data_IF_001224100003
#
_entry.id   IF_001224100003
#
_cell.length_a   1.000
_cell.length_b   1.000
_cell.length_c   1.000
_cell.angle_alpha   90.00
_cell.angle_beta   90.00
_cell.angle_gamma   90.00
#
_symmetry.space_group_name_H-M   'P 1'
#
loop_
_entity.id
_entity.type
_entity.pdbx_description
1 polymer ?
#
# COMPACT_ATOMS: atom_id res chain seq x y z
N UNK A 1 -4.83 -34.19 -6.49
CA UNK A 1 -3.74 -32.57 -6.59
C UNK A 1 -3.99 -31.73 -7.06
N UNK A 2 -4.71 -30.92 -5.77
CA UNK A 2 -5.03 -29.28 -6.28
C UNK A 2 -4.32 -27.85 -5.91
N UNK A 3 -3.19 -28.29 -4.97
CA UNK A 3 -2.79 -27.09 -4.61
C UNK A 3 -1.95 -26.13 -4.92
N UNK A 4 -2.05 -26.10 -6.47
CA UNK A 4 -1.46 -25.39 -7.09
C UNK A 4 -1.86 -24.22 -7.53
N UNK A 5 -3.70 -24.37 -7.57
CA UNK A 5 -4.48 -22.85 -7.97
C UNK A 5 -4.91 -22.94 -6.72
N UNK A 6 -5.00 -23.47 -5.79
CA UNK A 6 -5.66 -23.06 -3.87
C UNK A 6 -4.57 -22.07 -3.87
N UNK A 7 -2.98 -22.60 -3.68
CA UNK A 7 -1.89 -21.72 -3.44
C UNK A 7 -1.54 -20.06 -4.60
N UNK A 8 -1.89 -20.43 -5.41
CA UNK A 8 -2.42 -18.93 -6.35
C UNK A 8 -3.41 -18.14 -5.91
N UNK A 9 -4.49 -19.28 -5.62
CA UNK A 9 -5.75 -17.86 -5.02
C UNK A 9 -5.79 -16.99 -3.69
N UNK A 10 -4.67 -18.10 -3.00
CA UNK A 10 -3.90 -17.55 -1.76
C UNK A 10 -3.36 -16.36 -1.44
N UNK A 11 -2.35 -16.88 -2.67
CA UNK A 11 -1.22 -15.69 -2.70
C UNK A 11 -1.23 -14.31 -3.76
N UNK A 12 -2.78 -14.57 -4.85
CA UNK A 12 -3.57 -13.31 -5.27
C UNK A 12 -4.07 -12.55 -4.04
N UNK A 13 -5.15 -13.40 -3.43
CA UNK A 13 -5.50 -12.61 -2.33
C UNK A 13 -4.60 -12.26 -1.21
N UNK A 14 -3.51 -12.24 -0.43
CA UNK A 14 -2.53 -11.75 0.39
C UNK A 14 -2.04 -10.54 -0.62
N UNK A 15 -1.80 -10.30 -1.57
CA UNK A 15 -1.56 -9.34 -2.71
C UNK A 15 -2.58 -8.26 -2.87
N UNK A 16 -3.59 -9.08 -3.19
CA UNK A 16 -5.00 -8.17 -3.16
C UNK A 16 -5.18 -7.34 -2.24
N UNK A 17 -5.71 -8.38 -1.32
CA UNK A 17 -6.39 -7.55 -0.26
C UNK A 17 -5.45 -7.16 0.78
N UNK A 18 -4.33 -7.87 1.29
CA UNK A 18 -3.42 -6.93 1.92
C UNK A 18 -2.26 -6.12 1.45
N UNK A 19 -1.96 -6.45 0.27
CA UNK A 19 -1.44 -5.49 -0.46
C UNK A 19 -2.17 -4.23 -0.52
N UNK A 20 -3.20 -4.37 -1.33
CA UNK A 20 -3.72 -3.07 -1.98
C UNK A 20 -4.61 -2.64 -1.39
N UNK A 21 -5.36 -3.25 -0.46
CA UNK A 21 -6.76 -2.28 0.60
C UNK A 21 -5.76 -1.92 1.99
N UNK A 22 -4.71 -3.05 2.37
CA UNK A 22 -3.72 -2.89 3.46
C UNK A 22 -2.88 -1.19 3.32
N UNK A 23 -2.62 -1.15 1.90
CA UNK A 23 -1.62 -0.19 1.52
C UNK A 23 -2.16 1.01 1.60
N UNK A 24 -3.95 1.15 1.28
CA UNK A 24 -4.56 1.71 1.05
C UNK A 24 -4.84 2.50 2.61
N UNK A 25 -5.59 1.58 3.31
CA UNK A 25 -5.64 2.04 4.80
C UNK A 25 -4.53 2.95 5.13
N UNK A 26 -3.44 2.39 5.38
CA UNK A 26 -2.15 3.00 5.67
C UNK A 26 -2.16 4.45 5.35
N UNK A 27 -2.17 4.51 3.77
CA UNK A 27 -2.02 5.82 3.47
C UNK A 27 -3.11 6.88 3.89
N UNK A 28 -4.26 6.58 3.63
CA UNK A 28 -5.35 7.26 4.46
C UNK A 28 -5.14 7.55 6.29
N UNK A 29 -4.77 6.71 6.67
CA UNK A 29 -4.26 6.72 8.06
C UNK A 29 -2.81 7.82 8.13
N UNK A 30 -1.86 8.04 7.23
CA UNK A 30 -0.63 8.37 7.62
C UNK A 30 -1.14 10.01 6.82
N UNK A 31 -2.45 10.02 6.11
CA UNK A 31 -2.93 11.40 5.36
C UNK A 31 -3.42 12.03 7.14
N UNK A 32 -4.15 11.49 7.76
CA UNK A 32 -4.68 12.19 8.51
C UNK A 32 -3.51 12.52 9.64
N UNK A 33 -2.46 12.02 9.97
CA UNK A 33 -1.56 12.91 10.85
C UNK A 33 -0.40 13.96 9.53
N UNK A 34 -0.73 13.61 8.71
CA UNK A 34 0.69 14.79 7.75
C UNK A 34 -0.42 15.67 7.93
N UNK A 35 0.89 17.01 7.47
CA UNK A 35 0.30 18.38 7.21
C UNK A 35 -0.46 18.41 5.66
N UNK A 36 -1.47 18.98 5.87
CA UNK A 36 -2.12 19.32 4.78
C UNK A 36 -1.56 19.71 3.48
N UNK A 37 -0.56 19.53 3.42
CA UNK A 37 0.04 20.15 1.96
C UNK A 37 0.30 18.85 0.88
N UNK A 38 1.15 20.18 -0.46
CA UNK A 38 1.46 18.68 -1.63
C UNK A 38 2.14 17.85 -1.29
N UNK A 39 3.44 18.16 -0.17
CA UNK A 39 4.54 17.66 -0.37
C UNK A 39 4.11 16.10 0.73
N UNK A 40 3.00 16.16 1.79
CA UNK A 40 2.95 15.12 2.27
C UNK A 40 1.82 13.92 1.39
N UNK A 41 1.14 14.11 0.31
CA UNK A 41 0.70 13.01 -0.52
C UNK A 41 2.12 11.76 -0.95
N UNK A 42 3.17 12.42 -1.48
CA UNK A 42 4.30 11.72 -1.99
C UNK A 42 4.84 10.40 -0.58
N UNK A 43 5.04 12.05 0.54
CA UNK A 43 5.45 11.22 1.58
C UNK A 43 4.23 9.93 2.26
N UNK A 44 2.89 10.44 2.31
CA UNK A 44 1.84 9.37 2.95
C UNK A 44 2.42 8.13 2.46
N UNK A 45 2.19 8.15 0.78
CA UNK A 45 2.37 7.05 0.04
C UNK A 45 3.92 6.06 0.13
N UNK A 46 5.03 6.97 0.36
CA UNK A 46 6.14 6.29 0.61
C UNK A 46 6.00 5.06 2.22
N UNK A 47 5.29 5.76 3.01
CA UNK A 47 4.87 5.44 4.46
C UNK A 47 4.16 4.25 4.19
N UNK A 48 3.09 3.83 3.26
CA UNK A 48 2.00 3.35 3.06
C UNK A 48 2.67 2.08 2.57
N UNK A 49 3.37 2.18 1.35
CA UNK A 49 4.30 1.35 0.49
C UNK A 49 5.03 0.14 1.62
N UNK A 50 6.26 1.53 2.00
CA UNK A 50 7.11 0.61 3.00
C UNK A 50 6.53 -0.17 4.25
N UNK A 51 5.19 0.10 4.66
CA UNK A 51 4.65 -0.87 5.99
C UNK A 51 4.01 -1.76 4.96
N UNK A 52 3.20 -1.39 3.89
CA UNK A 52 2.36 -2.44 3.70
C UNK A 52 3.13 -3.95 2.79
N UNK A 53 4.67 -3.77 2.30
CA UNK A 53 5.05 -4.68 1.38
C UNK A 53 5.13 -5.90 2.54
N UNK A 54 6.27 -5.47 4.17
CA UNK A 54 6.04 -6.51 5.09
C UNK A 54 4.83 -7.32 5.67
N UNK A 55 3.63 -6.17 5.83
CA UNK A 55 2.73 -6.81 6.28
C UNK A 55 2.13 -7.86 5.24
N UNK A 56 1.99 -7.29 4.36
CA UNK A 56 1.52 -8.75 3.12
C UNK A 56 2.53 -10.16 3.26
N UNK A 57 3.85 -9.88 3.54
CA UNK A 57 4.71 -10.85 3.63
C UNK A 57 4.50 -11.59 5.26
N UNK A 58 3.80 -11.25 6.30
CA UNK A 58 2.95 -11.73 7.15
C UNK A 58 2.10 -12.49 7.13
N UNK A 59 1.15 -11.46 6.21
CA UNK A 59 -0.69 -12.46 5.80
C UNK A 59 0.26 -13.52 4.78
N UNK A 60 1.37 -14.05 4.38
CA UNK A 60 1.29 -15.03 3.41
C UNK A 60 2.29 -16.47 4.35
N UNK A 61 2.54 -15.87 5.58
CA UNK A 61 3.36 -16.60 6.59
C UNK A 61 2.30 -16.92 7.52
N UNK A 62 1.29 -16.25 7.89
CA UNK A 62 0.24 -16.80 8.67
C UNK A 62 -0.81 -17.50 7.61
N UNK A 63 -0.78 -17.68 6.55
CA UNK A 63 -1.39 -18.73 5.30
C UNK A 63 -0.47 -20.16 5.12
N UNK A 64 0.73 -19.75 5.40
CA UNK A 64 1.71 -20.53 5.81
C UNK A 64 1.15 -21.76 6.43
N UNK A 65 1.47 -20.87 7.66
CA UNK A 65 1.20 -21.35 9.39
C UNK A 65 0.08 -22.77 9.45
N UNK A 66 -1.19 -22.05 8.86
CA UNK A 66 -2.61 -22.74 8.65
C UNK A 66 -2.43 -23.74 7.80
N UNK A 67 -1.60 -23.66 6.58
CA UNK A 67 -1.09 -24.92 5.41
C UNK A 67 -1.06 -26.34 6.01
N UNK A 68 -1.07 -26.87 7.46
CA UNK A 68 -0.29 -27.70 8.38
C UNK A 68 0.32 -29.12 7.58
N UNK A 69 0.78 -28.49 6.50
CA UNK A 69 1.99 -29.83 5.75
C UNK A 69 3.03 -29.16 5.54
N UNK A 70 3.60 -28.03 6.45
CA UNK A 70 4.76 -27.42 6.48
C UNK A 70 6.23 -27.69 6.54
N UNK A 71 6.87 -28.27 5.52
CA UNK A 71 8.32 -29.32 5.66
C UNK A 71 9.08 -28.08 6.58
N UNK A 72 9.19 -27.03 6.70
CA UNK A 72 9.90 -26.07 6.81
C UNK A 72 9.59 -25.47 8.12
N UNK A 73 9.82 -25.10 9.37
CA UNK A 73 9.15 -24.11 10.45
C UNK A 73 9.12 -23.17 9.83
N UNK A 74 7.68 -22.80 10.55
CA UNK A 74 6.95 -21.27 10.10
C UNK A 74 7.96 -20.37 10.42
N UNK A 75 8.95 -20.25 11.99
CA UNK A 75 9.87 -19.04 12.20
C UNK A 75 11.33 -18.90 11.40
N UNK A 76 11.62 -20.14 10.32
CA UNK A 76 12.50 -20.03 9.44
C UNK A 76 11.95 -19.27 8.62
N UNK A 77 10.13 -19.59 7.74
CA UNK A 77 9.75 -18.98 6.70
C UNK A 77 9.53 -17.18 7.26
N UNK A 78 9.28 -17.07 8.25
CA UNK A 78 9.04 -15.61 8.70
C UNK A 78 9.90 -14.88 8.73
N UNK A 79 11.39 -15.42 9.24
CA UNK A 79 12.43 -14.70 9.28
C UNK A 79 12.79 -14.50 7.81
N UNK A 80 12.99 -15.61 7.08
CA UNK A 80 13.43 -15.54 5.90
C UNK A 80 12.30 -13.93 4.50
N UNK A 81 11.25 -14.51 4.94
CA UNK A 81 10.27 -13.56 4.18
C UNK A 81 10.16 -12.00 4.76
N UNK A 82 9.69 -11.65 6.08
CA UNK A 82 10.18 -10.71 6.55
C UNK A 82 11.28 -10.07 6.69
N UNK A 83 12.78 -10.16 6.47
CA UNK A 83 14.05 -9.78 6.01
C UNK A 83 14.62 -9.17 4.53
N UNK A 84 13.74 -10.44 4.10
CA UNK A 84 13.79 -10.05 2.42
C UNK A 84 12.82 -8.66 2.13
N UNK A 85 11.56 -9.05 2.62
CA UNK A 85 10.37 -8.21 2.16
C UNK A 85 10.76 -6.69 2.88
N UNK A 86 11.78 -6.13 3.96
CA UNK A 86 11.68 -5.28 4.11
C UNK A 86 12.90 -4.36 3.31
N UNK A 87 13.39 -5.00 2.69
CA UNK A 87 14.22 -4.58 1.47
C UNK A 87 13.71 -4.23 0.36
N UNK A 88 12.82 -5.07 0.11
CA UNK A 88 11.75 -5.21 -0.95
C UNK A 88 10.93 -3.76 -0.39
N UNK A 89 10.51 -3.78 0.87
CA UNK A 89 9.73 -2.62 1.13
C UNK A 89 10.32 -1.08 0.85
N UNK A 90 11.45 -1.07 1.36
CA UNK A 90 12.25 0.59 0.63
C UNK A 90 12.49 0.36 -0.64
N UNK A 91 13.04 -0.06 -1.40
CA UNK A 91 12.44 -0.25 -3.62
C UNK A 91 11.21 0.19 -3.84
N UNK A 92 9.98 -0.52 -3.15
CA UNK A 92 9.02 -0.31 -3.66
C UNK A 92 8.42 1.51 -3.00
N UNK A 93 8.69 1.47 -1.29
CA UNK A 93 8.49 3.05 -1.36
C UNK A 93 9.01 4.03 -1.67
N UNK A 94 10.45 3.73 -2.01
CA UNK A 94 10.66 4.97 -3.32
C UNK A 94 10.45 5.27 -4.74
N UNK A 95 10.03 3.59 -5.29
CA UNK A 95 9.43 3.81 -6.71
C UNK A 95 7.99 4.36 -6.46
N UNK A 96 6.99 4.25 -5.59
CA UNK A 96 5.78 4.63 -5.51
C UNK A 96 5.88 6.08 -5.04
N UNK A 97 7.03 6.76 -3.82
CA UNK A 97 6.79 8.47 -3.60
C UNK A 97 7.55 8.98 -5.19
N UNK A 98 8.44 7.94 -5.84
CA UNK A 98 8.68 9.43 -6.97
C UNK A 98 7.34 9.03 -8.16
N UNK A 99 6.79 7.90 -8.32
CA UNK A 99 5.48 7.43 -8.94
C UNK A 99 4.28 8.35 -8.70
N UNK A 100 4.03 9.00 -7.63
CA UNK A 100 3.18 9.50 -6.88
C UNK A 100 3.50 11.21 -7.29
N UNK A 101 4.80 11.23 -6.70
CA UNK A 101 5.06 12.81 -7.18
C UNK A 101 5.32 13.09 -8.76
N UNK A 102 5.67 12.19 -9.41
CA UNK A 102 6.05 11.96 -10.85
C UNK A 102 4.41 12.71 -11.06
N UNK A 103 3.04 12.05 -10.89
CA UNK A 103 1.91 12.14 -11.30
C UNK A 103 1.30 13.27 -10.84
N UNK A 104 1.45 13.74 -9.60
CA UNK A 104 1.22 15.23 -8.91
C UNK A 104 1.84 16.29 -9.25
N UNK A 105 2.73 16.22 -10.14
CA UNK A 105 3.90 17.09 -10.75
C UNK A 105 3.18 17.20 -12.14
N UNK A 106 3.09 16.44 -12.89
CA UNK A 106 2.05 16.49 -14.46
C UNK A 106 0.82 16.58 -14.63
N UNK A 107 0.10 15.73 -13.51
CA UNK A 107 -1.36 15.97 -13.23
C UNK A 107 -2.14 15.96 -11.77
N UNK A 108 -1.85 17.10 -11.22
CA UNK A 108 -2.21 17.21 -9.87
C UNK A 108 -3.21 16.84 -9.79
N UNK A 109 -4.57 16.99 -10.60
CA UNK A 109 -5.82 16.64 -10.62
C UNK A 109 -6.22 15.31 -10.95
N UNK A 110 -5.57 14.56 -10.73
CA UNK A 110 -5.55 13.14 -10.59
C UNK A 110 -4.97 12.26 -9.52
N UNK A 111 -4.62 13.36 -8.40
CA UNK A 111 -4.26 12.30 -7.11
C UNK A 111 -4.97 12.77 -6.59
N UNK A 112 -5.75 11.55 -5.62
CA UNK A 112 -6.84 11.53 -4.31
C UNK A 112 -6.00 11.99 -3.32
N UNK A 113 -6.57 13.24 -3.06
CA UNK A 113 -6.38 14.01 -1.61
C UNK A 113 -5.99 15.44 -2.01
N UNK A 114 -5.76 15.61 -3.51
CA UNK A 114 -5.70 17.38 -4.05
C UNK A 114 -6.63 17.99 -4.09
N UNK A 115 -8.19 17.58 -4.61
CA UNK A 115 -9.35 17.78 -4.85
C UNK A 115 -9.62 18.82 -3.68
N UNK A 116 -8.97 20.13 -4.49
CA UNK A 116 -9.97 21.49 -4.18
C UNK A 116 -11.06 20.67 -4.52
N UNK A 117 -12.03 20.95 -3.81
CA UNK A 117 -13.16 21.44 -3.77
C UNK A 117 -13.43 22.69 -4.61
N UNK A 118 -13.68 22.83 -5.83
CA UNK A 118 -13.65 24.41 -6.42
C UNK A 118 -14.94 25.08 -6.02
N UNK A 119 -14.11 26.31 -5.43
CA UNK A 119 -15.14 27.49 -4.26
C UNK A 119 -16.20 27.33 -5.59
N UNK A 120 -17.63 27.69 -4.56
CA UNK A 120 -18.57 27.33 -5.58
C UNK A 120 -18.40 28.56 -5.58
N UNK A 121 -18.83 28.67 -7.54
CA UNK A 121 -19.14 30.04 -7.56
C UNK A 121 -19.93 30.84 -7.41
N UNK A 122 -19.76 31.57 -6.22
CA UNK A 122 -20.25 33.20 -6.01
C UNK A 122 -21.31 33.75 -7.45
N UNK A 123 -22.02 33.19 -8.35
CA UNK A 123 -23.22 33.67 -8.81
C UNK A 123 -23.24 35.36 -7.86
N UNK A 124 -22.83 36.65 -8.67
CA UNK A 124 -23.24 37.51 -8.24
C UNK A 124 -24.29 37.84 -8.65
N UNK A 125 -25.25 38.00 -7.97
CA UNK A 125 -26.61 38.49 -8.15
C UNK A 125 -26.39 40.71 -7.67
N UNK A 126 -25.65 40.88 -9.10
CA UNK A 126 -26.04 42.17 -9.53
C UNK A 126 -27.41 42.48 -9.93
N UNK A 127 -28.53 42.97 -9.27
CA UNK A 127 -29.53 43.94 -9.73
C UNK A 127 -30.32 44.63 -7.75
#
# INVERSE_FOLDING_TARGET
>A
ADGGITAVGLNLFNLSFVGVWGGYAIFVLARKFLPKKKSSIPAASLIAAFVQVPLAALGFVFQYAIGAESTIPVTTVATAMISTHILIGIGEALITALTVSAVLASRSDLVFGWRKVAPALKIGAKS
#
